data_IF_805456548135
#
_entry.id   IF_805456548135
#
_cell.length_a   1.000
_cell.length_b   1.000
_cell.length_c   1.000
_cell.angle_alpha   90.00
_cell.angle_beta   90.00
_cell.angle_gamma   90.00
#
_symmetry.space_group_name_H-M   'P 1'
#
loop_
_entity.id
_entity.type
_entity.pdbx_description
1 polymer ?
#
# COMPACT_ATOMS: atom_id res chain seq x y z
N UNK A 1 1.01 -7.09 -17.09
CA UNK A 1 0.22 -6.76 -16.08
C UNK A 1 -0.28 -7.58 -15.32
N UNK A 2 0.75 -7.92 -13.98
CA UNK A 2 0.18 -9.42 -13.29
C UNK A 2 -0.42 -9.01 -11.92
N UNK A 3 -0.56 -7.59 -11.52
CA UNK A 3 -0.63 -7.69 -9.54
C UNK A 3 -2.38 -6.90 -9.83
N UNK A 4 -3.54 -6.71 -11.23
CA UNK A 4 -4.18 -5.98 -11.01
C UNK A 4 -5.45 -6.72 -10.14
N UNK A 5 -5.52 -7.94 -9.43
CA UNK A 5 -5.89 -9.13 -8.33
C UNK A 5 -5.98 -8.16 -7.21
N UNK A 6 -4.72 -7.70 -6.76
CA UNK A 6 -4.54 -7.05 -5.42
C UNK A 6 -3.43 -5.89 -5.81
N UNK A 7 -4.23 -4.74 -5.43
CA UNK A 7 -3.95 -3.73 -5.29
C UNK A 7 -3.19 -3.12 -4.40
N UNK A 8 -1.66 -2.50 -4.65
CA UNK A 8 -0.63 -2.51 -3.72
C UNK A 8 -0.10 -1.09 -3.92
N UNK A 9 0.71 0.12 -2.94
CA UNK A 9 1.48 0.74 -3.46
C UNK A 9 3.02 0.32 -3.01
N UNK A 10 3.91 1.27 -3.55
CA UNK A 10 5.19 0.81 -3.07
C UNK A 10 5.52 2.29 -2.66
N UNK A 11 5.69 2.01 -1.48
CA UNK A 11 6.89 3.32 -0.79
C UNK A 11 8.37 3.46 -1.31
N UNK A 12 8.70 4.24 -0.62
CA UNK A 12 10.58 4.92 -0.85
C UNK A 12 11.42 4.27 0.44
N UNK A 13 10.07 3.34 1.52
CA UNK A 13 10.60 2.57 2.66
C UNK A 13 11.50 1.59 2.45
N UNK A 14 12.00 1.06 3.06
CA UNK A 14 12.85 -0.31 2.82
C UNK A 14 12.64 -1.28 3.54
N UNK A 15 12.06 -2.56 2.75
CA UNK A 15 12.07 -3.50 3.64
C UNK A 15 12.43 -3.82 4.84
N UNK A 16 11.80 -4.48 5.60
CA UNK A 16 12.77 -4.74 6.85
C UNK A 16 13.42 -6.31 6.59
N UNK A 17 14.69 -6.64 7.42
CA UNK A 17 15.09 -7.89 7.16
C UNK A 17 15.99 -7.98 6.25
N UNK A 18 16.13 -9.27 5.53
CA UNK A 18 16.99 -9.55 4.66
C UNK A 18 16.64 -9.06 3.01
N UNK A 19 15.13 -8.71 3.06
CA UNK A 19 15.16 -8.04 1.61
C UNK A 19 15.11 -6.77 1.72
N UNK A 20 15.21 -6.05 2.72
CA UNK A 20 15.59 -4.40 2.80
C UNK A 20 17.16 -4.42 2.39
N UNK A 21 17.90 -5.33 3.12
CA UNK A 21 19.17 -5.25 2.66
C UNK A 21 19.76 -5.56 1.09
N UNK A 22 18.85 -6.35 0.50
CA UNK A 22 19.00 -6.65 -1.04
C UNK A 22 17.71 -5.48 -1.55
N UNK A 23 17.91 -3.77 -1.44
CA UNK A 23 17.17 -3.09 -1.88
C UNK A 23 15.99 -3.16 -2.58
N UNK A 24 15.16 -4.32 -2.07
CA UNK A 24 13.47 -4.43 -1.70
C UNK A 24 12.90 -3.39 -0.88
N UNK A 25 11.96 -2.36 -1.74
CA UNK A 25 11.11 -1.69 -0.90
C UNK A 25 9.79 -2.22 -0.64
N UNK A 26 9.32 -1.72 0.53
CA UNK A 26 7.70 -1.74 1.15
C UNK A 26 6.86 -1.35 0.28
N UNK A 27 5.87 -2.35 0.44
CA UNK A 27 4.60 -2.21 -0.49
C UNK A 27 3.17 -2.02 0.95
N UNK A 28 2.75 -1.41 0.55
CA UNK A 28 1.61 -1.73 1.46
C UNK A 28 0.30 -1.81 0.61
N UNK A 29 -0.26 -3.19 1.27
CA UNK A 29 -1.72 -3.49 0.87
C UNK A 29 -2.75 -2.41 0.76
N UNK A 30 -3.63 -2.31 -0.48
CA UNK A 30 -4.55 -0.87 -0.19
C UNK A 30 -5.89 -1.63 0.05
N UNK A 31 -7.15 -1.27 0.58
CA UNK A 31 -8.34 -1.51 0.99
C UNK A 31 -8.98 -1.00 -0.37
N UNK A 32 -10.15 -1.71 -0.83
CA UNK A 32 -10.81 -1.07 -1.89
C UNK A 32 -12.37 -0.98 -1.17
N UNK A 33 -12.95 0.44 -1.28
CA UNK A 33 -14.17 0.70 -0.50
C UNK A 33 -14.83 1.12 -1.75
N UNK A 34 -16.32 0.76 -2.28
CA UNK A 34 -17.38 1.26 -3.08
C UNK A 34 -18.52 2.31 -2.33
N UNK A 35 -18.45 3.68 -2.84
CA UNK A 35 -19.74 4.78 -2.19
C UNK A 35 -21.09 3.61 -2.62
N UNK A 36 -21.78 3.38 -1.66
CA UNK A 36 -23.34 2.84 -2.54
C UNK A 36 -23.98 4.29 -3.03
N UNK A 37 -23.72 5.54 -3.15
CA UNK A 37 -24.80 5.85 -3.86
C UNK A 37 -24.25 6.32 -5.08
N UNK A 38 -22.43 6.14 -5.57
CA UNK A 38 -22.57 6.98 -7.19
C UNK A 38 -21.42 6.11 -7.31
N UNK A 39 -21.44 4.65 -7.20
CA UNK A 39 -19.96 3.99 -7.45
C UNK A 39 -19.26 3.80 -7.36
N UNK A 40 -18.62 4.99 -7.05
CA UNK A 40 -16.92 5.78 -6.67
C UNK A 40 -16.52 4.23 -5.80
N UNK A 41 -15.40 4.36 -6.58
CA UNK A 41 -14.01 3.51 -5.71
C UNK A 41 -13.24 4.61 -5.05
N UNK A 42 -12.70 3.82 -4.05
CA UNK A 42 -11.85 4.73 -2.99
C UNK A 42 -10.97 3.38 -2.69
N UNK A 43 -9.59 3.72 -2.91
CA UNK A 43 -8.34 2.97 -2.25
C UNK A 43 -7.32 3.44 -1.67
N UNK A 44 -7.38 2.78 -0.06
CA UNK A 44 -7.09 2.95 1.27
C UNK A 44 -5.48 2.18 1.68
N UNK A 45 -4.23 2.96 1.37
CA UNK A 45 -3.28 2.41 2.09
C UNK A 45 -3.47 2.75 3.58
N UNK A 46 -3.45 1.65 4.32
CA UNK A 46 -3.17 1.54 5.73
C UNK A 46 -1.42 1.90 6.29
N UNK A 47 -1.40 2.83 6.69
CA UNK A 47 -0.29 3.65 7.09
C UNK A 47 0.10 3.89 8.60
N UNK A 48 0.90 3.02 9.04
CA UNK A 48 1.07 3.35 10.35
C UNK A 48 1.90 4.82 10.64
N UNK A 49 1.10 5.88 11.47
CA UNK A 49 1.00 7.18 11.43
C UNK A 49 2.72 7.28 12.43
N UNK A 50 3.45 7.36 11.95
CA UNK A 50 4.61 7.50 12.68
C UNK A 50 4.16 9.01 13.29
N UNK A 51 4.14 9.29 14.59
CA UNK A 51 3.88 9.88 15.44
C UNK A 51 4.72 11.34 14.98
N UNK A 52 4.23 12.21 14.32
CA UNK A 52 5.01 13.49 13.40
C UNK A 52 4.96 14.83 14.60
N UNK A 53 5.90 14.48 15.60
CA UNK A 53 6.45 15.51 16.42
C UNK A 53 6.46 16.49 15.87
#
# INVERSE_FOLDING_TARGET
MSDAWKPHVRTDETREGLLGKLGMNERQEVETVMCPECGLLRFYADIEAEEAY
#
